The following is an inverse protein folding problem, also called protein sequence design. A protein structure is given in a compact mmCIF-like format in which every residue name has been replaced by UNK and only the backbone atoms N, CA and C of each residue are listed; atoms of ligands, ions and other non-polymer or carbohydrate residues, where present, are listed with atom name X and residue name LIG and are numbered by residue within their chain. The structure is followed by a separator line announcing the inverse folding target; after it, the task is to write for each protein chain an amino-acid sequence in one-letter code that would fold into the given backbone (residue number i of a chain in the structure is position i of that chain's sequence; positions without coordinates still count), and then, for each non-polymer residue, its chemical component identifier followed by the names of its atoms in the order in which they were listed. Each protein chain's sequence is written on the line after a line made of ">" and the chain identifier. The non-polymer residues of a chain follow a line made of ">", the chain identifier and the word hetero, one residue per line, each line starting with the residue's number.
data_IF_821020888734
#
_entry.id   IF_821020888734
#
_cell.length_a   1.000
_cell.length_b   1.000
_cell.length_c   1.000
_cell.angle_alpha   90.00
_cell.angle_beta   90.00
_cell.angle_gamma   90.00
#
_symmetry.space_group_name_H-M   'P 1'
#
loop_
_entity.id
_entity.type
_entity.pdbx_description
1 polymer ?
#
# COMPACT_ATOMS: atom_id res chain seq x y z
N UNK A 1 85.30 -28.65 19.86
CA UNK A 1 85.24 -28.05 20.92
C UNK A 1 85.53 -28.75 22.54
N UNK A 2 85.93 -28.99 22.57
CA UNK A 2 86.38 -29.55 23.96
C UNK A 2 85.59 -28.58 24.88
N UNK A 3 84.32 -28.95 26.07
CA UNK A 3 84.08 -28.58 27.62
C UNK A 3 84.72 -29.13 28.30
N UNK A 4 85.55 -28.23 29.34
CA UNK A 4 86.61 -28.43 30.22
C UNK A 4 85.46 -29.02 31.28
N UNK A 5 84.96 -30.76 31.80
CA UNK A 5 84.22 -30.52 33.16
C UNK A 5 85.68 -30.85 33.94
N UNK A 6 85.66 -29.57 34.68
CA UNK A 6 86.69 -29.67 35.96
C UNK A 6 85.99 -30.15 36.94
N UNK A 7 86.09 -31.47 37.07
CA UNK A 7 85.96 -32.19 38.41
C UNK A 7 86.32 -31.65 39.41
N UNK A 8 86.16 -30.59 39.96
CA UNK A 8 86.55 -30.50 41.61
C UNK A 8 86.26 -31.34 42.41
N UNK A 9 87.80 -32.18 43.49
CA UNK A 9 87.18 -32.97 43.78
C UNK A 9 87.30 -32.06 45.42
N UNK A 10 85.39 -31.99 45.58
CA UNK A 10 85.23 -31.46 46.89
C UNK A 10 85.75 -32.80 48.07
N UNK A 11 86.45 -32.10 49.20
CA UNK A 11 86.88 -33.01 50.78
C UNK A 11 85.44 -32.66 50.98
N UNK A 12 85.14 -34.20 51.77
CA UNK A 12 83.81 -34.56 52.57
C UNK A 12 83.02 -33.13 53.91
N UNK A 13 84.16 -32.62 54.20
CA UNK A 13 84.24 -31.53 54.70
C UNK A 13 83.27 -30.58 53.77
N UNK A 14 83.76 -30.36 52.65
CA UNK A 14 83.19 -28.60 51.75
C UNK A 14 81.97 -29.41 51.27
N UNK A 15 81.60 -30.37 50.97
CA UNK A 15 80.65 -31.48 50.17
C UNK A 15 79.51 -30.82 51.64
N UNK A 16 79.75 -31.44 53.15
CA UNK A 16 78.96 -30.93 54.35
C UNK A 16 78.08 -29.57 54.05
N UNK A 17 79.56 -28.82 54.19
CA UNK A 17 78.89 -27.23 54.57
C UNK A 17 78.37 -26.81 53.14
N UNK A 18 78.28 -27.52 51.62
CA UNK A 18 77.04 -26.94 51.05
C UNK A 18 76.19 -27.97 50.77
N UNK A 19 75.64 -28.52 51.40
CA UNK A 19 74.53 -29.30 51.54
C UNK A 19 73.97 -28.62 52.93
N UNK A 20 75.03 -28.40 53.73
CA UNK A 20 74.43 -27.28 55.10
C UNK A 20 73.62 -26.31 54.69
N UNK A 21 74.27 -25.54 54.00
CA UNK A 21 74.42 -24.07 53.29
C UNK A 21 72.77 -24.50 52.22
N UNK A 22 72.47 -25.04 51.71
CA UNK A 22 71.60 -25.35 50.91
C UNK A 22 70.11 -25.72 51.70
N UNK A 23 70.11 -26.62 52.82
CA UNK A 23 69.23 -26.86 54.08
C UNK A 23 69.14 -25.92 54.61
N UNK A 24 69.83 -24.95 55.07
CA UNK A 24 69.19 -23.58 55.57
C UNK A 24 69.13 -22.60 54.48
N UNK A 25 69.29 -22.63 53.39
CA UNK A 25 68.72 -21.79 52.07
C UNK A 25 67.76 -22.03 52.11
N UNK A 26 67.30 -23.49 52.08
CA UNK A 26 65.33 -24.24 51.64
C UNK A 26 64.94 -23.33 53.25
N UNK A 27 65.54 -23.49 54.05
CA UNK A 27 64.52 -23.49 55.17
C UNK A 27 64.32 -22.13 55.46
N UNK A 28 65.22 -21.37 54.93
CA UNK A 28 65.06 -19.87 54.95
C UNK A 28 63.90 -19.23 53.92
N UNK A 29 63.73 -19.89 53.15
CA UNK A 29 62.70 -19.59 51.57
C UNK A 29 61.67 -19.83 52.29
N UNK A 30 61.67 -21.06 52.92
CA UNK A 30 60.23 -21.55 53.18
C UNK A 30 59.77 -20.54 54.15
N UNK A 31 60.72 -20.39 55.22
CA UNK A 31 60.20 -19.59 56.57
C UNK A 31 59.22 -17.87 55.58
N UNK A 32 60.20 -17.45 54.72
CA UNK A 32 60.06 -16.36 54.04
C UNK A 32 58.83 -16.54 53.41
N UNK A 33 58.68 -18.02 52.90
CA UNK A 33 56.83 -18.00 52.11
C UNK A 33 55.92 -18.44 52.95
N UNK A 34 56.12 -18.68 54.06
CA UNK A 34 54.94 -18.50 55.26
C UNK A 34 54.90 -17.31 55.54
N UNK A 35 55.99 -16.61 56.00
CA UNK A 35 55.86 -14.82 56.27
C UNK A 35 54.90 -14.83 55.09
N UNK A 36 55.23 -14.18 54.08
CA UNK A 36 54.75 -13.60 52.90
C UNK A 36 53.36 -14.27 52.85
N UNK A 37 53.31 -15.59 52.55
CA UNK A 37 51.66 -16.25 52.52
C UNK A 37 50.94 -15.55 54.01
N UNK A 38 51.19 -15.67 55.44
CA UNK A 38 50.80 -15.34 56.19
C UNK A 38 50.29 -13.92 56.85
N UNK A 39 51.69 -12.80 56.25
CA UNK A 39 51.21 -11.82 56.19
C UNK A 39 50.52 -10.74 55.15
N UNK A 40 51.38 -11.17 53.82
CA UNK A 40 50.94 -9.94 52.16
C UNK A 40 50.14 -11.25 51.59
N UNK A 41 49.66 -11.80 51.42
CA UNK A 41 48.74 -12.61 50.51
C UNK A 41 47.39 -12.49 51.23
N UNK A 42 47.12 -12.74 52.54
CA UNK A 42 46.22 -12.84 53.04
C UNK A 42 45.48 -11.52 53.76
N UNK A 43 46.10 -10.58 53.65
CA UNK A 43 45.93 -9.11 54.01
C UNK A 43 45.32 -9.02 52.60
N UNK A 44 46.05 -8.99 51.23
CA UNK A 44 45.44 -8.60 50.21
C UNK A 44 44.35 -9.56 49.72
N UNK A 45 44.21 -10.46 49.93
CA UNK A 45 42.71 -11.15 50.02
C UNK A 45 41.48 -10.52 50.25
N UNK A 46 42.05 -10.31 52.05
CA UNK A 46 41.11 -9.67 53.02
C UNK A 46 40.34 -8.29 52.40
N UNK A 47 41.52 -7.74 52.01
CA UNK A 47 41.45 -6.42 50.92
C UNK A 47 40.47 -5.98 50.07
N UNK A 48 40.85 -7.32 49.26
CA UNK A 48 39.19 -7.69 47.55
C UNK A 48 38.41 -8.16 48.55
N UNK A 49 38.19 -9.00 49.44
CA UNK A 49 37.33 -9.84 49.76
C UNK A 49 36.28 -8.28 50.65
N UNK A 50 36.81 -7.54 51.11
CA UNK A 50 36.27 -6.32 51.89
C UNK A 50 35.45 -5.50 50.74
N UNK A 51 36.47 -4.93 50.10
CA UNK A 51 36.06 -3.70 48.74
C UNK A 51 35.33 -4.60 47.59
N UNK A 52 35.04 -6.09 47.80
CA UNK A 52 33.86 -6.46 46.72
C UNK A 52 32.71 -6.45 47.93
N UNK A 53 32.24 -6.98 48.94
CA UNK A 53 31.44 -6.39 50.10
C UNK A 53 30.96 -4.83 50.37
N UNK A 54 31.67 -4.09 50.21
CA UNK A 54 31.99 -2.78 50.34
C UNK A 54 30.95 -2.28 49.22
N UNK A 55 31.30 -2.54 48.25
CA UNK A 55 30.59 -2.12 46.32
C UNK A 55 29.38 -3.05 46.01
N UNK A 56 29.78 -4.35 46.76
CA UNK A 56 27.75 -4.66 46.88
C UNK A 56 26.40 -4.23 47.42
N UNK A 57 27.63 -3.55 48.83
CA UNK A 57 26.38 -2.58 49.59
C UNK A 57 26.47 -1.43 49.09
N UNK A 58 26.99 -0.80 48.59
CA UNK A 58 27.15 0.47 48.43
C UNK A 58 26.12 0.52 46.95
N UNK A 59 25.84 -0.16 46.18
CA UNK A 59 25.08 -0.58 44.86
C UNK A 59 23.81 -0.84 45.81
N UNK A 60 23.50 -2.21 46.38
CA UNK A 60 21.81 -2.23 46.51
C UNK A 60 21.56 -1.30 47.57
N UNK A 61 21.84 -0.46 48.24
CA UNK A 61 21.89 0.11 49.06
C UNK A 61 21.57 1.61 48.06
N UNK A 62 22.42 2.04 47.38
CA UNK A 62 22.11 3.19 46.45
C UNK A 62 20.45 3.29 45.77
N UNK A 63 20.28 1.89 45.38
CA UNK A 63 19.20 0.99 44.69
C UNK A 63 17.87 1.66 45.61
N UNK A 64 17.73 1.13 46.42
CA UNK A 64 16.89 1.06 48.10
C UNK A 64 16.28 2.42 47.94
N UNK A 65 17.25 3.20 48.52
CA UNK A 65 16.88 4.31 48.58
C UNK A 65 16.43 5.89 47.40
N UNK A 66 17.41 5.40 46.39
CA UNK A 66 17.05 5.85 45.20
C UNK A 66 15.62 5.14 44.19
N UNK A 67 16.26 4.44 43.54
CA UNK A 67 15.47 3.89 42.44
C UNK A 67 13.71 3.36 42.94
N UNK A 68 14.05 2.24 44.24
CA UNK A 68 12.76 1.54 44.46
C UNK A 68 12.33 2.35 45.48
N UNK A 69 12.67 3.67 45.99
CA UNK A 69 11.50 4.34 46.56
C UNK A 69 11.30 5.31 46.28
N UNK A 70 11.78 5.41 44.68
CA UNK A 70 10.89 6.11 43.74
C UNK A 70 10.08 5.35 42.95
N UNK A 71 9.87 4.66 43.17
CA UNK A 71 9.09 3.81 42.52
C UNK A 71 7.83 3.76 43.64
N UNK A 72 8.41 3.19 44.80
CA UNK A 72 7.01 3.51 45.70
C UNK A 72 6.31 4.40 45.58
N UNK A 73 6.95 5.88 45.89
CA UNK A 73 6.28 7.33 45.31
C UNK A 73 5.50 7.39 44.64
N UNK A 74 5.81 6.36 43.45
CA UNK A 74 4.83 6.38 41.87
C UNK A 74 3.82 5.95 42.55
N UNK A 75 3.80 4.38 42.81
CA UNK A 75 2.86 3.20 43.46
C UNK A 75 1.89 4.23 44.19
N UNK A 76 2.17 4.97 45.66
CA UNK A 76 1.74 5.83 46.38
C UNK A 76 0.58 7.09 45.56
N UNK A 77 1.31 7.52 44.39
CA UNK A 77 0.48 8.73 43.30
C UNK A 77 -0.82 7.59 42.80
N UNK A 78 -0.29 6.64 42.32
CA UNK A 78 -1.43 5.73 41.70
C UNK A 78 -2.78 4.95 42.44
N UNK A 79 -2.16 4.86 43.90
CA UNK A 79 -2.95 4.22 44.79
C UNK A 79 -4.00 5.34 44.95
N UNK A 80 -3.80 6.54 45.25
CA UNK A 80 -4.76 7.46 45.16
C UNK A 80 -6.07 7.72 44.44
N UNK A 81 -5.89 6.72 42.94
CA UNK A 81 -7.03 6.95 41.76
C UNK A 81 -7.53 5.40 41.59
N UNK A 82 -6.42 4.67 42.27
CA UNK A 82 -6.78 3.72 42.02
C UNK A 82 -6.97 2.54 43.40
N UNK A 83 -8.10 1.77 44.10
CA UNK A 83 -7.67 1.30 45.05
C UNK A 83 -7.13 0.03 44.70
N UNK A 84 -6.82 -0.87 43.83
CA UNK A 84 -6.17 -2.01 43.87
C UNK A 84 -4.62 -1.71 43.86
N UNK A 85 -3.94 -0.57 43.83
CA UNK A 85 -3.15 0.15 44.31
C UNK A 85 -2.52 0.66 45.67
N UNK A 86 -3.37 0.82 46.59
CA UNK A 86 -3.43 1.08 47.33
C UNK A 86 -3.31 -0.25 48.57
N UNK A 87 -3.95 -1.54 48.53
CA UNK A 87 -3.50 -2.49 48.95
C UNK A 87 -1.77 -3.10 48.38
N UNK A 88 -1.15 -2.46 47.41
CA UNK A 88 -0.12 -2.89 46.23
C UNK A 88 0.86 -1.88 47.74
N UNK A 89 0.79 -0.93 47.09
CA UNK A 89 1.10 0.50 47.94
C UNK A 89 1.59 -0.05 49.66
N UNK A 90 0.58 -0.68 50.14
CA UNK A 90 0.71 -1.13 51.75
C UNK A 90 1.56 -2.09 52.13
N UNK A 91 1.42 -2.69 50.98
CA UNK A 91 2.23 -4.31 51.56
C UNK A 91 3.69 -4.16 50.88
N UNK A 92 4.04 -3.22 49.81
CA UNK A 92 5.32 -3.13 49.17
C UNK A 92 5.90 -2.06 50.39
N UNK A 93 5.20 -1.44 50.84
CA UNK A 93 5.81 -0.31 51.65
C UNK A 93 6.33 -0.84 52.82
N UNK A 94 5.79 -1.66 53.84
CA UNK A 94 5.80 -2.55 54.45
C UNK A 94 7.19 -3.51 54.33
N UNK A 95 6.84 -3.32 53.62
CA UNK A 95 8.28 -4.86 53.53
C UNK A 95 9.46 -3.73 52.42
N UNK A 96 9.50 -2.71 51.92
CA UNK A 96 10.73 -1.89 51.76
C UNK A 96 10.77 -1.19 53.25
N UNK A 97 10.61 -0.84 54.09
CA UNK A 97 11.00 -0.37 55.64
C UNK A 97 12.05 -1.64 55.94
N UNK A 98 10.85 -3.24 56.11
CA UNK A 98 11.90 -4.52 57.21
C UNK A 98 12.90 -4.92 55.91
N UNK A 99 13.35 -3.95 54.81
CA UNK A 99 14.26 -4.49 54.15
C UNK A 99 15.39 -3.47 54.64
N UNK A 100 15.30 -1.75 54.18
CA UNK A 100 16.03 -0.95 54.67
C UNK A 100 15.92 -1.08 56.22
N UNK A 101 15.20 -0.94 57.13
CA UNK A 101 15.93 -1.06 58.62
C UNK A 101 16.33 -1.81 58.96
N UNK A 102 16.27 -3.57 58.79
CA UNK A 102 16.53 -4.85 58.93
C UNK A 102 17.92 -5.20 58.25
N UNK A 103 17.78 -5.64 56.47
CA UNK A 103 18.65 -6.27 56.01
C UNK A 103 19.88 -5.17 55.65
N UNK A 104 19.18 -4.01 54.90
CA UNK A 104 20.43 -3.05 54.41
C UNK A 104 21.07 -2.65 55.27
N UNK A 105 19.98 -2.01 56.78
CA UNK A 105 21.01 -1.60 58.10
C UNK A 105 21.85 -2.93 58.72
N UNK A 106 21.67 -3.74 58.57
CA UNK A 106 22.61 -4.93 59.45
C UNK A 106 23.36 -5.12 58.59
N UNK A 107 23.48 -5.11 57.08
CA UNK A 107 24.58 -5.47 55.70
C UNK A 107 25.52 -4.78 56.29
N UNK A 108 24.91 -3.06 56.55
CA UNK A 108 25.97 -2.06 56.57
C UNK A 108 26.79 -2.23 57.66
N UNK A 109 26.12 -2.86 59.01
CA UNK A 109 26.90 -3.21 60.39
C UNK A 109 27.83 -4.57 60.04
N UNK A 110 27.50 -5.30 59.09
CA UNK A 110 28.82 -5.78 59.27
C UNK A 110 29.77 -5.78 58.50
N UNK A 111 29.60 -4.87 57.30
CA UNK A 111 30.25 -4.11 56.36
C UNK A 111 31.56 -3.11 57.63
N UNK A 112 31.16 -2.91 58.41
CA UNK A 112 32.12 -1.63 59.19
C UNK A 112 32.65 -2.32 60.56
N UNK A 113 32.02 -3.70 60.65
CA UNK A 113 33.05 -4.31 61.49
C UNK A 113 33.71 -5.28 60.87
N UNK A 114 33.82 -5.81 59.32
CA UNK A 114 34.74 -6.28 58.68
C UNK A 114 35.72 -5.22 58.03
N UNK A 115 35.65 -4.03 58.18
CA UNK A 115 36.63 -3.18 57.90
C UNK A 115 37.49 -2.63 58.77
N UNK A 116 36.55 -2.29 59.97
CA UNK A 116 37.18 -1.91 61.53
C UNK A 116 38.28 -3.78 61.64
N UNK A 117 37.95 -4.59 61.34
CA UNK A 117 39.01 -5.96 61.31
C UNK A 117 40.09 -5.61 60.45
N UNK A 118 39.70 -5.14 59.16
CA UNK A 118 40.60 -5.09 58.50
C UNK A 118 41.80 -4.18 58.81
N UNK A 119 41.28 -3.16 59.14
CA UNK A 119 42.25 -1.70 60.15
C UNK A 119 43.06 -1.86 61.00
N UNK A 120 42.64 -2.72 61.87
CA UNK A 120 43.32 -2.91 63.15
C UNK A 120 43.99 -4.21 62.96
N UNK A 121 44.67 -4.75 61.65
CA UNK A 121 45.26 -5.51 60.81
C UNK A 121 44.81 -7.08 61.59
N UNK A 122 43.40 -6.88 62.01
CA UNK A 122 43.28 -8.81 62.58
C UNK A 122 42.26 -9.22 61.62
N UNK A 123 43.72 -9.76 60.77
CA UNK A 123 43.22 -10.35 59.33
C UNK A 123 42.48 -12.18 59.72
N UNK A 124 43.13 -12.31 61.16
CA UNK A 124 42.38 -13.70 61.34
C UNK A 124 40.78 -13.45 61.53
N UNK A 125 40.54 -12.65 62.48
CA UNK A 125 39.29 -12.46 62.70
C UNK A 125 38.31 -11.79 62.00
N UNK A 126 38.99 -11.31 60.73
CA UNK A 126 38.22 -10.84 59.72
C UNK A 126 37.71 -11.85 58.59
N UNK A 127 38.73 -12.59 58.96
CA UNK A 127 37.90 -14.17 57.91
C UNK A 127 37.24 -15.06 58.55
N UNK A 128 37.02 -14.58 60.05
CA UNK A 128 36.67 -15.79 61.17
C UNK A 128 35.16 -15.24 60.99
N UNK A 129 34.65 -13.95 61.10
CA UNK A 129 33.96 -12.89 61.08
C UNK A 129 33.18 -12.80 59.96
N UNK A 130 33.73 -12.97 58.62
CA UNK A 130 33.28 -13.09 57.40
C UNK A 130 32.94 -14.54 56.97
N UNK A 131 32.99 -15.40 57.55
CA UNK A 131 33.21 -16.84 57.61
C UNK A 131 31.53 -17.04 58.00
N UNK A 132 31.19 -16.47 59.23
CA UNK A 132 30.30 -16.58 60.22
C UNK A 132 29.02 -15.95 59.80
N UNK A 133 29.59 -14.78 59.22
CA UNK A 133 28.24 -13.84 58.45
C UNK A 133 28.00 -13.69 56.84
N UNK A 134 28.93 -14.48 56.48
CA UNK A 134 28.43 -15.06 54.52
C UNK A 134 27.13 -15.21 53.87
N UNK A 135 26.66 -16.03 55.03
CA UNK A 135 25.26 -16.67 54.62
C UNK A 135 24.44 -15.81 55.07
N UNK A 136 24.53 -14.97 55.96
CA UNK A 136 23.42 -13.30 56.03
C UNK A 136 24.14 -12.53 55.50
N UNK A 137 25.09 -12.15 54.82
CA UNK A 137 25.19 -11.11 53.50
C UNK A 137 24.53 -11.58 52.40
N UNK A 138 24.55 -12.67 51.75
CA UNK A 138 24.20 -13.65 50.82
C UNK A 138 22.50 -13.37 50.97
N UNK A 139 22.25 -13.73 51.78
CA UNK A 139 20.65 -13.69 52.82
C UNK A 139 20.21 -12.22 52.50
N UNK A 140 21.36 -11.17 52.80
CA UNK A 140 20.76 -10.13 52.55
C UNK A 140 20.68 -8.94 51.14
N UNK A 141 21.67 -9.82 50.53
CA UNK A 141 21.85 -9.47 48.94
C UNK A 141 20.22 -10.00 48.50
N UNK A 142 19.93 -11.08 48.53
CA UNK A 142 18.91 -11.58 47.91
C UNK A 142 17.86 -10.68 48.28
N UNK A 143 17.12 -10.28 49.50
CA UNK A 143 16.53 -9.83 50.01
C UNK A 143 16.27 -8.79 49.54
N UNK A 144 17.24 -7.81 49.04
CA UNK A 144 17.31 -6.46 48.53
C UNK A 144 17.16 -6.40 47.50
N UNK A 145 17.72 -7.56 46.07
CA UNK A 145 17.30 -8.26 44.77
C UNK A 145 16.14 -8.09 44.67
N UNK A 146 15.34 -9.07 45.72
CA UNK A 146 13.98 -9.46 45.47
C UNK A 146 13.08 -8.38 45.78
N UNK A 147 13.27 -7.30 46.68
CA UNK A 147 12.11 -6.51 46.84
C UNK A 147 12.09 -5.49 45.53
N UNK A 148 13.60 -4.97 44.86
CA UNK A 148 13.99 -4.46 43.74
C UNK A 148 13.55 -5.06 42.31
N UNK A 149 13.66 -6.26 42.17
CA UNK A 149 13.04 -6.75 40.98
C UNK A 149 11.38 -6.82 40.98
N UNK A 150 11.07 -7.23 42.11
CA UNK A 150 9.18 -6.98 42.63
C UNK A 150 9.03 -5.36 42.04
N UNK A 151 9.16 -4.79 42.62
CA UNK A 151 9.57 -3.37 42.16
C UNK A 151 9.26 -2.67 40.52
N UNK A 152 10.20 -3.62 39.95
CA UNK A 152 10.37 -3.04 39.07
C UNK A 152 9.41 -3.38 38.32
N UNK A 153 9.46 -5.01 38.29
CA UNK A 153 8.20 -5.86 37.18
C UNK A 153 6.48 -5.21 37.68
N UNK A 154 6.63 -4.52 39.21
CA UNK A 154 5.00 -3.86 39.28
C UNK A 154 4.96 -2.60 38.21
N UNK A 155 6.10 -1.96 38.24
CA UNK A 155 5.99 -0.16 37.38
C UNK A 155 5.94 -0.89 35.89
N UNK A 156 6.49 -1.99 35.43
CA UNK A 156 6.54 -2.32 34.20
C UNK A 156 5.91 -1.78 33.06
N UNK A 157 4.43 -2.19 33.82
CA UNK A 157 3.22 -1.79 32.43
C UNK A 157 3.30 -0.41 32.27
N UNK A 158 3.48 0.49 33.65
CA UNK A 158 3.70 1.98 33.29
C UNK A 158 4.79 2.33 32.55
N UNK A 159 5.91 2.13 32.59
CA UNK A 159 7.05 2.54 31.93
C UNK A 159 6.86 2.09 30.54
N UNK A 160 6.28 0.75 30.07
CA UNK A 160 6.00 0.40 28.94
C UNK A 160 4.84 1.00 28.26
N UNK A 161 4.30 1.69 28.65
CA UNK A 161 2.83 2.58 27.93
C UNK A 161 3.39 3.70 27.97
N UNK A 162 4.06 4.57 29.06
CA UNK A 162 4.63 5.87 28.33
C UNK A 162 5.50 6.05 27.56
N UNK A 163 6.24 4.71 27.48
CA UNK A 163 7.36 5.07 25.97
C UNK A 163 6.46 4.65 24.93
N UNK A 164 5.46 4.24 24.96
CA UNK A 164 4.62 3.39 23.52
C UNK A 164 4.26 5.33 23.20
N UNK A 165 3.37 5.89 23.90
CA UNK A 165 2.59 6.72 23.80
C UNK A 165 3.92 7.90 23.49
N UNK A 166 5.11 8.51 23.92
CA UNK A 166 6.19 8.94 23.45
C UNK A 166 6.27 8.88 22.09
N UNK A 167 6.57 7.55 21.19
CA UNK A 167 6.99 7.68 19.75
C UNK A 167 5.05 8.13 19.12
N UNK A 168 3.90 8.37 19.78
CA UNK A 168 2.79 8.67 18.69
C UNK A 168 3.03 10.14 19.04
N UNK A 169 3.22 10.84 20.18
CA UNK A 169 3.46 12.55 20.41
C UNK A 169 4.48 12.90 19.47
N UNK A 170 5.66 11.86 18.71
CA UNK A 170 6.58 12.42 18.37
C UNK A 170 5.94 12.42 16.90
N UNK A 171 5.22 10.98 16.08
CA UNK A 171 5.08 11.43 15.07
C UNK A 171 3.64 12.17 14.97
N UNK A 172 3.10 12.93 16.03
CA UNK A 172 1.89 14.23 16.04
C UNK A 172 2.45 15.07 15.50
N UNK A 173 3.92 15.38 16.33
CA UNK A 173 4.32 16.67 15.99
C UNK A 173 5.12 16.63 14.84
N UNK A 174 5.27 15.80 14.18
CA UNK A 174 5.98 15.57 12.61
C UNK A 174 4.43 15.66 11.78
N UNK A 175 3.55 15.45 12.15
CA UNK A 175 2.29 15.48 11.58
C UNK A 175 2.28 16.89 11.53
N UNK A 176 2.07 17.81 12.36
CA UNK A 176 1.66 19.21 12.79
C UNK A 176 2.69 20.07 12.00
N UNK A 177 4.16 19.80 11.97
CA UNK A 177 5.38 20.01 10.99
C UNK A 177 5.16 20.52 9.94
N UNK A 178 4.72 19.00 9.22
CA UNK A 178 4.03 19.06 7.34
C UNK A 178 2.83 19.56 7.19
N UNK A 179 2.14 19.78 8.42
CA UNK A 179 0.81 20.51 7.56
C UNK A 179 1.38 22.12 7.93
N UNK A 180 1.84 22.48 9.04
CA UNK A 180 2.64 23.77 8.79
C UNK A 180 3.11 24.03 7.60
N UNK A 181 4.00 23.44 7.31
CA UNK A 181 4.90 23.88 5.87
C UNK A 181 3.82 23.75 4.90
N UNK A 182 2.76 23.28 4.98
CA UNK A 182 1.80 23.27 3.65
C UNK A 182 0.51 23.91 3.92
N UNK A 183 0.43 24.71 4.82
CA UNK A 183 -0.89 24.96 5.38
C UNK A 183 -1.37 26.10 4.37
N UNK A 184 -0.61 27.00 3.76
CA UNK A 184 -1.45 27.71 2.30
C UNK A 184 -2.18 26.76 1.35
N UNK A 185 -1.47 25.65 1.10
CA UNK A 185 -2.19 24.58 -0.19
C UNK A 185 -3.22 23.88 0.51
N UNK A 186 -3.26 23.46 1.96
CA UNK A 186 -4.22 23.02 2.55
C UNK A 186 -5.24 23.44 3.20
N UNK A 187 -5.43 24.91 2.50
CA UNK A 187 -6.49 26.00 3.18
C UNK A 187 -7.90 25.84 3.07
N UNK A 188 -7.91 24.69 1.84
CA UNK A 188 -9.61 24.38 2.00
C UNK A 188 -9.87 23.32 2.95
N UNK A 189 -9.19 22.55 3.34
CA UNK A 189 -9.03 21.72 4.26
C UNK A 189 -8.82 22.03 5.91
N UNK A 190 -8.36 23.08 6.20
CA UNK A 190 -7.51 23.61 7.80
C UNK A 190 -8.99 23.39 8.62
N UNK A 191 -9.97 23.18 8.52
CA UNK A 191 -10.83 22.87 9.70
C UNK A 191 -10.95 21.70 9.77
N UNK A 192 -10.78 20.56 8.59
CA UNK A 192 -10.41 19.08 9.12
C UNK A 192 -9.73 19.00 9.35
N UNK A 193 -8.41 19.85 9.21
CA UNK A 193 -6.89 19.48 10.35
C UNK A 193 -7.45 19.93 11.06
N UNK A 194 -7.72 21.03 11.75
CA UNK A 194 -8.28 21.48 13.25
C UNK A 194 -9.19 20.32 14.04
N UNK A 195 -9.56 20.22 13.67
CA UNK A 195 -11.27 18.85 14.21
C UNK A 195 -10.25 18.00 14.67
N UNK A 196 -9.40 17.10 13.20
CA UNK A 196 -8.78 16.02 13.56
C UNK A 196 -7.57 16.10 14.56
N UNK A 197 -6.53 17.63 15.04
CA UNK A 197 -5.76 17.54 15.53
C UNK A 197 -6.24 18.09 17.09
N UNK A 198 -7.73 18.29 17.45
CA UNK A 198 -8.03 18.34 18.23
C UNK A 198 -8.14 17.16 19.18
N UNK A 199 -9.14 16.32 18.07
CA UNK A 199 -9.43 14.46 18.57
C UNK A 199 -7.76 13.74 18.63
N UNK A 200 -7.16 14.62 18.43
CA UNK A 200 -6.11 13.26 18.44
C UNK A 200 -5.32 14.00 19.89
N UNK A 201 -5.58 14.93 20.18
CA UNK A 201 -5.27 16.10 21.67
C UNK A 201 -6.05 15.22 22.99
N UNK A 202 -7.42 15.16 22.47
CA UNK A 202 -8.47 14.39 23.14
C UNK A 202 -7.95 12.82 23.61
N UNK A 203 -7.55 11.89 22.80
CA UNK A 203 -7.33 10.93 22.58
C UNK A 203 -5.71 10.71 23.40
N UNK A 204 -4.45 11.75 23.02
CA UNK A 204 -3.84 11.77 24.08
C UNK A 204 -3.72 11.77 25.69
N UNK A 205 -5.35 12.90 25.94
CA UNK A 205 -5.57 13.05 27.51
C UNK A 205 -5.79 12.16 27.42
N UNK A 206 -7.04 11.29 27.23
CA UNK A 206 -8.04 10.00 27.61
C UNK A 206 -6.83 9.03 28.26
N UNK A 207 -5.28 8.72 27.33
CA UNK A 207 -4.65 7.83 27.55
C UNK A 207 -3.49 8.41 28.56
N UNK A 208 -3.39 9.86 29.38
CA UNK A 208 -2.55 9.77 30.34
C UNK A 208 -3.60 9.76 31.64
N UNK A 209 -4.80 9.66 31.34
CA UNK A 209 -5.95 9.58 32.58
C UNK A 209 -6.02 8.06 32.76
N UNK A 210 -5.74 7.24 31.61
CA UNK A 210 -5.79 5.71 31.67
C UNK A 210 -4.56 5.11 32.85
N UNK A 211 -3.28 5.71 32.40
CA UNK A 211 -1.86 5.62 32.59
C UNK A 211 -2.19 6.12 34.24
N UNK A 212 -2.88 7.90 34.93
CA UNK A 212 -3.20 7.98 36.23
C UNK A 212 -4.11 6.97 37.01
N UNK A 213 -5.09 6.24 36.31
CA UNK A 213 -6.22 5.40 37.01
C UNK A 213 -5.21 3.71 37.21
N UNK A 214 -4.00 3.44 36.22
CA UNK A 214 -3.20 2.02 35.94
C UNK A 214 -4.42 1.30 35.48
N UNK A 215 -4.80 1.92 34.37
CA UNK A 215 -5.63 1.20 33.34
C UNK A 215 -4.87 0.93 32.56
N UNK A 216 -4.04 0.32 32.56
CA UNK A 216 -2.99 -0.04 31.61
C UNK A 216 -3.61 -0.75 30.02
N UNK A 217 -4.39 -1.84 30.34
CA UNK A 217 -4.77 -2.47 29.14
C UNK A 217 -5.57 -1.58 28.44
N UNK A 218 -7.09 -0.75 28.87
CA UNK A 218 -7.40 0.40 28.84
C UNK A 218 -6.59 1.33 27.29
N UNK A 219 -5.38 1.55 28.31
CA UNK A 219 -4.34 2.62 27.57
C UNK A 219 -3.89 1.96 26.43
N UNK A 220 -4.17 0.46 26.04
CA UNK A 220 -3.15 -0.04 25.00
C UNK A 220 -3.85 -0.33 24.13
N UNK A 221 -5.36 -0.40 24.25
CA UNK A 221 -6.37 -0.56 23.12
C UNK A 221 -6.22 0.52 22.37
N UNK A 222 -6.11 2.40 23.41
CA UNK A 222 -6.20 3.02 22.22
C UNK A 222 -4.98 3.56 20.98
N UNK A 223 -3.93 2.44 21.08
CA UNK A 223 -2.86 2.83 20.52
C UNK A 223 -2.57 2.65 19.11
N UNK A 224 -3.11 0.96 18.87
CA UNK A 224 -3.33 1.03 17.43
C UNK A 224 -4.05 2.22 16.59
N UNK A 225 -5.59 2.28 17.37
CA UNK A 225 -6.09 3.49 16.63
C UNK A 225 -5.57 4.75 16.51
N UNK A 226 -4.81 5.30 17.24
CA UNK A 226 -4.01 6.23 16.97
C UNK A 226 -2.77 5.94 16.20
N UNK A 227 -2.29 5.19 16.20
CA UNK A 227 -1.14 4.72 15.87
C UNK A 227 -1.25 5.00 13.83
N UNK A 228 -2.28 3.75 13.86
CA UNK A 228 -2.87 4.12 12.60
C UNK A 228 -3.67 5.35 11.92
N UNK A 229 -4.11 6.15 12.59
CA UNK A 229 -4.58 7.54 12.60
C UNK A 229 -3.53 8.35 11.93
N UNK A 230 -2.57 8.51 12.51
CA UNK A 230 -0.88 9.53 12.27
C UNK A 230 -0.40 8.70 10.95
N UNK A 231 -0.46 7.83 11.30
CA UNK A 231 0.51 7.10 9.77
C UNK A 231 -0.12 7.27 9.01
N UNK A 232 -1.84 7.10 8.87
CA UNK A 232 -2.36 6.92 7.25
C UNK A 232 -2.66 9.31 6.98
N UNK A 233 -2.35 9.95 7.80
CA UNK A 233 -1.95 11.26 7.92
C UNK A 233 -0.77 11.58 7.35
N UNK A 234 0.66 11.16 8.11
CA UNK A 234 1.60 11.82 7.96
C UNK A 234 2.01 11.12 6.19
N UNK A 235 1.42 9.82 5.58
CA UNK A 235 1.67 8.91 4.87
C UNK A 235 0.59 9.77 3.39
N UNK A 236 -0.32 10.45 3.37
CA UNK A 236 -1.14 11.10 2.54
C UNK A 236 -1.20 12.68 2.50
N UNK A 237 -0.58 13.46 3.71
CA UNK A 237 -0.30 14.86 3.62
C UNK A 237 0.81 15.43 2.35
N UNK A 238 1.51 14.57 1.99
CA UNK A 238 2.19 15.15 1.00
C UNK A 238 1.66 15.35 -0.46
N UNK A 239 -0.19 14.71 -0.65
CA UNK A 239 -0.27 14.27 -1.82
C UNK A 239 -1.71 14.96 -1.97
N UNK A 240 -2.05 15.53 -0.78
CA UNK A 240 -3.43 16.59 -0.84
C UNK A 240 -3.78 17.95 -1.62
N UNK A 241 -2.19 18.60 -1.43
CA UNK A 241 -2.34 19.78 -2.10
C UNK A 241 -2.35 19.52 -3.70
N UNK A 242 -1.86 18.45 -4.46
CA UNK A 242 -2.00 17.83 -5.91
C UNK A 242 -3.74 17.69 -5.93
N UNK A 243 -4.18 16.72 -5.25
CA UNK A 243 -5.71 16.52 -4.91
C UNK A 243 -6.36 17.98 -4.83
N UNK A 244 -5.88 18.64 -3.98
CA UNK A 244 -7.17 20.45 -4.19
C UNK A 244 -6.50 20.75 -5.37
N UNK A 245 -5.68 20.81 -5.76
CA UNK A 245 -5.50 21.80 -7.23
C UNK A 245 -6.49 20.80 -8.49
N UNK A 246 -5.92 19.78 -8.54
CA UNK A 246 -7.08 18.42 -9.60
C UNK A 246 -8.20 18.87 -9.21
N UNK A 247 -9.07 18.73 -8.43
CA UNK A 247 -10.37 18.95 -7.70
C UNK A 247 -10.71 20.64 -8.05
N UNK A 248 -10.00 21.94 -7.68
CA UNK A 248 -10.28 23.30 -7.69
C UNK A 248 -9.81 23.68 -9.35
N UNK A 249 -9.01 23.52 -10.11
CA UNK A 249 -8.54 24.25 -11.01
C UNK A 249 -8.54 23.08 -11.83
N UNK A 250 -8.10 21.99 -11.84
CA UNK A 250 -7.98 21.43 -13.18
C UNK A 250 -8.99 20.74 -13.75
N UNK A 251 -10.13 19.86 -13.22
CA UNK A 251 -11.20 19.40 -13.55
C UNK A 251 -12.08 20.72 -13.84
N UNK A 252 -12.14 21.60 -12.92
CA UNK A 252 -13.14 22.62 -13.38
C UNK A 252 -12.72 22.92 -14.96
N UNK A 253 -11.36 23.48 -14.71
CA UNK A 253 -10.74 24.25 -16.51
C UNK A 253 -10.84 23.23 -17.45
N UNK A 254 -11.04 21.41 -16.99
CA UNK A 254 -11.14 20.65 -18.27
C UNK A 254 -12.72 20.04 -18.65
N UNK A 255 -14.01 20.83 -17.45
CA UNK A 255 -15.18 20.99 -17.33
C UNK A 255 -15.33 21.96 -18.62
N UNK A 256 -14.87 23.11 -18.25
CA UNK A 256 -15.13 24.65 -19.13
C UNK A 256 -14.45 24.30 -20.88
N UNK A 257 -13.59 23.67 -20.86
CA UNK A 257 -12.79 23.28 -22.16
C UNK A 257 -14.31 22.13 -23.04
N UNK A 258 -14.67 21.15 -21.96
CA UNK A 258 -15.36 20.54 -22.73
C UNK A 258 -17.10 21.01 -22.99
N UNK A 259 -17.40 21.98 -22.13
CA UNK A 259 -18.40 23.10 -22.73
C UNK A 259 -18.28 24.13 -23.94
N UNK A 260 -16.88 24.24 -23.92
CA UNK A 260 -16.74 25.25 -25.18
C UNK A 260 -17.00 24.45 -26.57
N UNK A 261 -15.61 23.46 -26.48
CA UNK A 261 -16.22 21.83 -27.56
C UNK A 261 -17.43 21.91 -28.04
N UNK A 262 -18.23 21.42 -27.08
CA UNK A 262 -19.86 21.10 -27.79
C UNK A 262 -20.19 22.69 -28.05
N UNK A 263 -20.43 23.61 -27.81
CA UNK A 263 -20.46 25.06 -28.26
C UNK A 263 -20.51 24.87 -29.48
N UNK A 264 -18.62 24.95 -29.93
CA UNK A 264 -18.09 24.94 -30.90
C UNK A 264 -18.69 24.08 -32.18
N UNK A 265 -18.79 22.79 -31.94
CA UNK A 265 -19.60 21.69 -32.74
C UNK A 265 -20.97 21.72 -32.96
N UNK A 266 -21.83 22.74 -31.98
CA UNK A 266 -23.19 22.67 -31.98
C UNK A 266 -23.08 24.13 -33.06
N UNK A 267 -22.70 24.70 -33.28
CA UNK A 267 -22.43 25.83 -34.11
C UNK A 267 -22.09 25.48 -35.54
N UNK A 268 -20.90 24.67 -35.26
CA UNK A 268 -20.59 24.30 -36.80
C UNK A 268 -21.48 23.25 -37.54
N UNK A 269 -22.52 22.93 -36.80
CA UNK A 269 -24.15 21.94 -37.43
C UNK A 269 -23.42 20.54 -36.73
N UNK A 270 -23.12 20.35 -35.94
CA UNK A 270 -22.98 19.04 -35.89
C UNK A 270 -24.12 18.40 -34.88
N UNK A 271 -24.94 17.66 -34.66
CA UNK A 271 -26.33 17.23 -34.10
C UNK A 271 -25.59 16.51 -33.07
N UNK A 272 -25.70 16.84 -31.80
CA UNK A 272 -24.69 15.85 -30.88
C UNK A 272 -26.19 15.57 -29.66
N UNK A 273 -27.10 15.58 -29.93
CA UNK A 273 -28.02 14.94 -29.08
C UNK A 273 -27.85 13.44 -28.37
N UNK A 274 -27.33 12.11 -29.04
CA UNK A 274 -27.08 10.83 -29.07
C UNK A 274 -26.11 11.31 -27.82
N UNK A 275 -25.44 12.47 -27.64
CA UNK A 275 -23.92 12.73 -26.37
C UNK A 275 -24.73 12.76 -25.23
N UNK A 276 -26.29 13.34 -24.96
CA UNK A 276 -26.58 13.76 -23.88
C UNK A 276 -25.88 14.52 -22.75
N UNK A 277 -24.76 15.40 -23.70
CA UNK A 277 -23.95 16.22 -23.00
C UNK A 277 -24.16 16.78 -21.97
N UNK A 278 -25.77 17.42 -21.70
CA UNK A 278 -25.29 18.45 -20.40
C UNK A 278 -26.09 17.42 -19.11
N UNK A 279 -26.68 16.20 -18.97
CA UNK A 279 -26.46 15.01 -18.05
C UNK A 279 -25.12 14.40 -17.64
N UNK A 280 -24.29 14.56 -18.94
CA UNK A 280 -22.98 13.48 -18.31
C UNK A 280 -22.27 15.09 -18.12
N UNK A 281 -21.87 16.56 -18.09
CA UNK A 281 -21.65 17.09 -17.50
C UNK A 281 -21.94 17.14 -16.00
N UNK A 282 -23.73 17.33 -15.47
CA UNK A 282 -24.07 17.33 -14.42
C UNK A 282 -23.64 16.09 -13.52
N UNK A 283 -23.66 14.96 -14.14
CA UNK A 283 -23.12 13.34 -13.58
C UNK A 283 -21.53 14.12 -13.34
N UNK A 284 -20.66 14.69 -14.27
CA UNK A 284 -19.51 15.07 -13.85
C UNK A 284 -19.37 16.17 -12.49
N UNK A 285 -20.00 17.09 -12.47
CA UNK A 285 -19.63 17.97 -11.55
C UNK A 285 -20.33 17.66 -10.13
N UNK A 286 -21.60 16.34 -10.40
CA UNK A 286 -21.91 15.94 -8.73
C UNK A 286 -20.88 15.64 -8.21
N UNK A 287 -19.91 14.19 -9.43
CA UNK A 287 -18.84 13.82 -8.39
C UNK A 287 -17.57 14.43 -7.90
N UNK A 288 -17.38 15.79 -8.42
CA UNK A 288 -16.17 16.52 -8.27
C UNK A 288 -16.67 17.41 -7.06
N UNK A 289 -18.01 17.09 -6.89
CA UNK A 289 -18.79 17.87 -5.03
C UNK A 289 -18.42 16.56 -4.11
N UNK A 290 -19.03 15.48 -4.84
CA UNK A 290 -18.76 14.20 -4.11
C UNK A 290 -17.42 13.94 -3.43
N UNK A 291 -16.35 14.33 -4.16
CA UNK A 291 -14.79 14.02 -4.37
C UNK A 291 -13.85 15.34 -3.44
N UNK A 292 -15.03 16.76 -3.51
CA UNK A 292 -14.81 17.98 -2.47
C UNK A 292 -14.97 17.31 -1.02
N UNK A 293 -16.59 16.83 -0.79
CA UNK A 293 -16.73 16.13 0.25
C UNK A 293 -16.08 15.53 1.12
N UNK A 294 -15.52 14.60 0.33
CA UNK A 294 -14.14 13.04 0.95
C UNK A 294 -13.07 13.85 1.01
N UNK A 295 -12.73 14.71 0.16
CA UNK A 295 -11.22 15.20 0.56
C UNK A 295 -11.76 16.36 1.86
N UNK A 296 -12.44 16.97 2.28
CA UNK A 296 -13.34 17.69 3.59
C UNK A 296 -12.79 16.56 5.31
N UNK A 297 -13.28 15.47 4.74
CA UNK A 297 -13.11 14.02 5.28
C UNK A 297 -11.57 13.43 5.65
N UNK A 298 -10.67 13.75 5.01
CA UNK A 298 -8.92 13.54 4.59
C UNK A 298 -9.35 12.22 4.06
N UNK A 299 -9.90 12.09 3.18
CA UNK A 299 -10.30 10.54 2.51
C UNK A 299 -9.89 10.33 1.15
N UNK A 300 -8.28 10.10 1.05
CA UNK A 300 -7.81 10.34 0.16
C UNK A 300 -7.83 9.28 -0.76
N UNK A 301 -7.96 7.66 -0.17
CA UNK A 301 -8.19 6.96 -1.25
C UNK A 301 -9.38 6.74 -2.17
N UNK A 302 -10.61 7.20 -1.00
CA UNK A 302 -11.58 7.80 -2.07
C UNK A 302 -11.97 8.93 -3.30
N UNK A 303 -11.15 9.96 -3.00
CA UNK A 303 -10.74 11.27 -3.76
C UNK A 303 -10.49 10.38 -4.81
N UNK A 304 -8.90 9.80 -4.80
CA UNK A 304 -8.41 8.91 -6.06
C UNK A 304 -9.64 8.19 -6.95
N UNK A 305 -10.46 7.44 -6.43
CA UNK A 305 -11.33 6.73 -6.93
C UNK A 305 -12.25 7.67 -7.51
N UNK A 306 -12.75 8.44 -7.02
CA UNK A 306 -13.89 9.22 -8.05
C UNK A 306 -12.79 9.88 -9.19
N UNK A 307 -11.61 11.08 -8.70
CA UNK A 307 -11.07 11.55 -9.69
C UNK A 307 -11.24 10.48 -11.42
N UNK A 308 -10.72 9.89 -10.57
CA UNK A 308 -10.53 8.14 -11.58
C UNK A 308 -12.01 8.14 -12.47
N UNK A 309 -12.98 8.11 -12.04
CA UNK A 309 -14.43 7.82 -12.14
C UNK A 309 -14.11 9.18 -12.91
N UNK A 310 -14.54 10.66 -12.44
CA UNK A 310 -14.48 11.57 -13.18
C UNK A 310 -13.67 11.63 -14.98
N UNK A 311 -12.14 11.12 -15.12
CA UNK A 311 -11.70 11.25 -15.93
C UNK A 311 -11.75 9.98 -16.86
N UNK A 312 -12.68 9.12 -16.59
CA UNK A 312 -12.96 8.00 -17.54
C UNK A 312 -14.64 8.89 -18.35
N UNK A 313 -15.06 9.68 -17.39
CA UNK A 313 -16.38 10.41 -17.94
C UNK A 313 -15.64 11.46 -18.94
N UNK A 314 -15.21 12.09 -18.82
CA UNK A 314 -14.32 13.20 -19.48
C UNK A 314 -13.76 12.33 -20.90
N UNK A 315 -13.08 11.26 -20.45
CA UNK A 315 -12.42 11.07 -21.53
C UNK A 315 -13.75 10.36 -23.02
N UNK A 316 -14.54 9.16 -22.40
CA UNK A 316 -15.98 8.90 -23.07
C UNK A 316 -16.65 9.77 -23.76
N UNK A 317 -16.47 11.39 -23.03
CA UNK A 317 -17.45 12.50 -23.60
C UNK A 317 -16.28 13.01 -24.82
N UNK A 318 -15.39 12.76 -25.01
CA UNK A 318 -14.41 13.35 -25.72
C UNK A 318 -13.96 12.17 -27.04
N UNK A 319 -14.00 11.16 -26.95
CA UNK A 319 -14.03 10.02 -27.85
C UNK A 319 -15.45 10.07 -28.50
N UNK A 320 -16.97 10.38 -27.85
CA UNK A 320 -18.22 10.60 -28.28
C UNK A 320 -17.79 11.77 -29.47
N UNK A 321 -16.73 13.30 -28.87
CA UNK A 321 -17.17 13.72 -30.01
C UNK A 321 -16.18 13.67 -31.12
N UNK A 322 -15.11 12.95 -30.72
CA UNK A 322 -14.56 12.37 -32.02
C UNK A 322 -14.93 11.20 -32.81
N UNK A 323 -15.95 10.65 -32.16
CA UNK A 323 -16.65 9.81 -33.26
C UNK A 323 -17.83 10.43 -34.04
N UNK A 324 -18.15 11.69 -33.40
CA UNK A 324 -18.78 12.18 -34.21
C UNK A 324 -18.34 13.18 -35.53
N UNK A 325 -17.13 13.72 -35.09
CA UNK A 325 -15.97 14.68 -36.12
C UNK A 325 -15.49 13.39 -37.41
N UNK A 326 -15.49 12.08 -36.74
CA UNK A 326 -14.96 11.08 -37.52
C UNK A 326 -16.53 10.36 -38.53
N UNK A 327 -17.00 10.41 -37.94
CA UNK A 327 -18.19 10.10 -38.43
C UNK A 327 -19.01 10.62 -39.73
N UNK A 328 -18.56 12.66 -39.74
CA UNK A 328 -18.61 13.15 -40.48
C UNK A 328 -18.35 13.29 -41.80
N UNK A 329 -16.75 12.85 -41.43
CA UNK A 329 -16.08 13.03 -42.85
C UNK A 329 -16.31 11.50 -43.48
N UNK A 330 -16.20 10.83 -43.16
CA UNK A 330 -16.91 9.31 -43.64
C UNK A 330 -17.95 9.76 -44.29
N UNK A 331 -18.93 10.07 -43.90
CA UNK A 331 -20.20 10.09 -44.37
C UNK A 331 -20.43 11.73 -45.70
N UNK A 332 -19.45 12.26 -45.19
CA UNK A 332 -19.59 13.30 -46.64
C UNK A 332 -18.32 12.59 -47.71
N UNK A 333 -17.34 11.82 -47.41
CA UNK A 333 -16.47 10.91 -48.31
C UNK A 333 -17.83 10.31 -49.47
N UNK A 334 -18.21 9.28 -48.53
CA UNK A 334 -19.26 8.25 -49.23
C UNK A 334 -20.53 8.29 -49.39
N UNK A 335 -21.33 9.53 -49.11
CA UNK A 335 -22.75 8.84 -49.40
C UNK A 335 -22.87 9.91 -50.64
N UNK A 336 -22.66 10.29 -51.62
CA UNK A 336 -22.59 10.64 -52.92
C UNK A 336 -22.29 9.37 -53.63
N UNK A 337 -21.21 8.88 -53.53
CA UNK A 337 -20.55 7.30 -54.33
C UNK A 337 -22.06 6.11 -53.83
N UNK A 338 -21.91 5.76 -52.62
CA UNK A 338 -22.69 4.79 -52.10
C UNK A 338 -24.53 5.39 -52.88
N UNK A 339 -25.16 6.36 -52.96
CA UNK A 339 -26.39 6.61 -53.80
C UNK A 339 -25.91 6.67 -55.12
N UNK A 340 -24.84 6.94 -55.66
CA UNK A 340 -25.00 6.46 -57.08
C UNK A 340 -24.57 5.56 -57.66
N UNK A 341 -23.75 4.23 -56.84
CA UNK A 341 -24.27 3.02 -56.82
C UNK A 341 -25.40 2.51 -56.50
N UNK A 342 -26.13 2.74 -55.42
CA UNK A 342 -27.58 2.21 -55.46
C UNK A 342 -28.30 2.40 -56.65
N UNK A 343 -28.62 3.62 -57.13
CA UNK A 343 -29.64 3.90 -58.22
C UNK A 343 -29.36 3.52 -59.68
N UNK A 344 -27.58 3.24 -59.76
CA UNK A 344 -27.47 2.35 -60.98
C UNK A 344 -27.87 1.00 -60.61
N UNK A 345 -27.72 0.81 -59.67
CA UNK A 345 -28.11 -1.00 -59.22
C UNK A 345 -29.49 -1.28 -59.58
N UNK A 346 -30.39 -0.16 -58.89
CA UNK A 346 -31.81 -0.10 -58.69
C UNK A 346 -32.61 -0.30 -60.38
N UNK A 347 -32.22 0.72 -61.24
CA UNK A 347 -32.20 0.93 -62.42
C UNK A 347 -32.47 -0.56 -63.04
N UNK A 348 -31.04 -1.44 -63.07
CA UNK A 348 -30.49 -1.91 -63.61
C UNK A 348 -31.40 -3.32 -63.05
N UNK A 349 -31.53 -3.29 -62.07
CA UNK A 349 -32.49 -4.31 -61.42
C UNK A 349 -34.02 -4.33 -62.02
N UNK A 350 -34.40 -3.05 -62.04
CA UNK A 350 -35.83 -2.90 -62.82
C UNK A 350 -36.10 -3.49 -64.27
N UNK A 351 -35.03 -2.81 -65.04
CA UNK A 351 -34.70 -3.12 -66.04
C UNK A 351 -34.89 -5.17 -66.45
N UNK A 352 -33.83 -5.60 -65.40
CA UNK A 352 -33.79 -7.22 -66.15
C UNK A 352 -35.21 -7.91 -65.44
N UNK A 353 -36.24 -7.34 -64.04
CA UNK A 353 -37.00 -7.38 -63.98
C UNK A 353 -37.74 -7.69 -64.73
N UNK A 354 -38.31 -6.72 -65.57
CA UNK A 354 -39.30 -6.14 -66.75
C UNK A 354 -38.87 -7.06 -67.74
N UNK A 355 -37.37 -7.31 -68.18
CA UNK A 355 -36.44 -8.41 -69.09
C UNK A 355 -37.04 -10.00 -69.21
N UNK A 356 -37.24 -10.15 -67.56
CA UNK A 356 -36.98 -11.69 -67.28
C UNK A 356 -38.35 -12.38 -68.24
N UNK A 357 -39.49 -11.25 -67.85
CA UNK A 357 -40.70 -11.81 -68.17
C UNK A 357 -40.23 -12.47 -69.99
N UNK A 358 -39.96 -11.62 -70.59
CA UNK A 358 -39.81 -12.15 -72.37
C UNK A 358 -38.94 -13.19 -72.57
N UNK A 359 -37.40 -12.96 -71.38
CA UNK A 359 -36.59 -14.19 -71.44
C UNK A 359 -37.09 -15.57 -71.18
N UNK A 360 -37.65 -14.96 -70.24
CA UNK A 360 -38.32 -16.99 -70.04
C UNK A 360 -39.85 -17.22 -71.23
N UNK A 361 -40.17 -16.00 -72.20
CA UNK A 361 -40.47 -16.76 -73.49
C UNK A 361 -39.75 -17.48 -74.66
N UNK A 362 -38.58 -17.28 -74.57
CA UNK A 362 -37.26 -17.56 -76.06
C UNK A 362 -36.49 -18.08 -75.27
N UNK A 363 -36.04 -18.10 -73.82
CA UNK A 363 -34.90 -19.36 -72.91
C UNK A 363 -35.88 -20.01 -72.00
N UNK A 364 -35.02 -21.31 -72.00
CA UNK A 364 -36.02 -21.70 -70.58
C UNK A 364 -34.69 -21.30 -69.55
N UNK A 365 -35.46 -20.89 -68.51
CA UNK A 365 -34.17 -20.34 -67.24
C UNK A 365 -34.87 -21.68 -66.48
N UNK A 366 -33.53 -22.45 -66.16
CA UNK A 366 -33.56 -23.35 -65.16
C UNK A 366 -34.46 -23.46 -63.48
N UNK A 367 -34.55 -24.31 -63.06
CA UNK A 367 -35.13 -23.61 -61.52
C UNK A 367 -33.72 -23.51 -60.31
N UNK A 368 -32.86 -22.95 -60.33
CA UNK A 368 -31.92 -22.94 -60.18
C UNK A 368 -31.68 -21.43 -59.87
N UNK A 369 -31.68 -20.96 -61.19
CA UNK A 369 -31.19 -19.50 -61.69
C UNK A 369 -32.57 -19.05 -61.57
N UNK A 370 -34.02 -19.39 -60.86
CA UNK A 370 -35.17 -18.90 -61.09
C UNK A 370 -35.10 -18.49 -59.67
N UNK A 371 -34.61 -19.19 -58.68
CA UNK A 371 -34.60 -19.24 -57.07
C UNK A 371 -33.74 -18.34 -56.72
N UNK A 372 -32.50 -17.94 -57.68
CA UNK A 372 -31.72 -17.49 -57.28
C UNK A 372 -31.96 -15.95 -57.19
N UNK A 373 -32.62 -15.76 -58.50
CA UNK A 373 -33.09 -14.77 -59.15
C UNK A 373 -34.25 -13.81 -58.24
N UNK A 374 -35.02 -14.89 -57.52
CA UNK A 374 -36.28 -14.39 -56.72
C UNK A 374 -35.49 -13.85 -55.11
N UNK A 375 -34.20 -14.88 -54.48
CA UNK A 375 -33.23 -14.30 -53.59
C UNK A 375 -32.58 -12.94 -54.22
N UNK A 376 -32.39 -12.38 -54.94
CA UNK A 376 -31.94 -11.62 -55.42
C UNK A 376 -32.94 -10.24 -55.48
N UNK A 377 -34.22 -10.48 -55.97
CA UNK A 377 -35.40 -9.38 -55.98
C UNK A 377 -35.52 -9.48 -54.27
N UNK A 378 -35.62 -10.28 -53.41
CA UNK A 378 -35.53 -10.47 -51.81
C UNK A 378 -34.30 -9.68 -51.31
N UNK A 379 -33.18 -10.06 -51.87
CA UNK A 379 -32.22 -8.65 -51.37
C UNK A 379 -32.30 -7.31 -51.61
N UNK A 380 -32.78 -7.21 -53.23
CA UNK A 380 -32.82 -5.75 -53.70
C UNK A 380 -34.01 -4.76 -53.10
N UNK A 381 -35.12 -5.46 -52.41
CA UNK A 381 -35.77 -5.16 -52.08
C UNK A 381 -35.54 -4.89 -50.08
N UNK A 382 -34.53 -5.49 -49.66
CA UNK A 382 -34.02 -5.06 -48.43
C UNK A 382 -33.23 -4.33 -48.46
N UNK A 383 -32.47 -4.22 -49.76
CA UNK A 383 -31.52 -2.15 -49.63
C UNK A 383 -32.33 -1.31 -50.01
N UNK A 384 -33.62 -1.60 -50.65
CA UNK A 384 -34.42 -0.46 -50.59
C UNK A 384 -34.79 0.02 -49.80
N UNK A 385 -35.34 -0.92 -48.70
CA UNK A 385 -36.32 -0.14 -46.88
C UNK A 385 -34.65 0.47 -46.35
N UNK A 386 -33.79 0.16 -46.50
CA UNK A 386 -32.27 0.57 -45.79
C UNK A 386 -32.09 2.16 -46.54
N UNK A 387 -32.14 2.11 -48.20
CA UNK A 387 -32.20 3.40 -49.06
C UNK A 387 -33.18 4.36 -48.05
N UNK A 388 -34.82 3.61 -47.70
CA UNK A 388 -35.56 4.65 -47.18
C UNK A 388 -35.59 5.05 -46.38
N UNK A 389 -34.90 3.82 -45.50
CA UNK A 389 -34.63 4.32 -44.03
C UNK A 389 -33.60 5.74 -44.18
N UNK A 390 -32.43 5.31 -44.48
CA UNK A 390 -31.70 6.44 -44.83
C UNK A 390 -31.90 8.09 -45.13
N UNK A 391 -32.98 7.61 -46.40
CA UNK A 391 -33.67 9.48 -46.63
C UNK A 391 -34.48 9.62 -45.03
N UNK A 392 -35.39 8.79 -44.72
CA UNK A 392 -36.51 9.63 -43.24
C UNK A 392 -35.01 10.03 -42.47
N UNK A 393 -33.62 9.44 -42.26
CA UNK A 393 -32.83 10.03 -41.31
C UNK A 393 -32.18 11.40 -41.55
N UNK A 394 -31.55 11.60 -43.38
CA UNK A 394 -31.27 12.82 -43.89
C UNK A 394 -32.63 13.70 -43.92
N UNK A 395 -34.08 13.40 -44.21
CA UNK A 395 -34.67 14.54 -44.44
C UNK A 395 -35.24 14.60 -42.82
N UNK A 396 -34.84 13.92 -41.90
CA UNK A 396 -35.31 14.46 -40.35
C UNK A 396 -35.59 15.55 -39.89
N UNK A 397 -36.74 16.46 -39.26
CA UNK A 397 -37.19 17.69 -38.57
C UNK A 397 -35.88 17.79 -37.34
N UNK A 398 -35.44 16.87 -37.09
CA UNK A 398 -34.43 16.75 -35.61
C UNK A 398 -33.08 16.54 -36.67
N UNK A 399 -32.21 17.70 -36.86
CA UNK A 399 -30.68 16.83 -37.48
C UNK A 399 -30.60 15.57 -36.62
N UNK A 400 -30.59 14.64 -38.12
CA UNK A 400 -29.32 12.85 -37.02
C UNK A 400 -28.04 12.88 -36.59
N UNK A 401 -27.66 12.55 -35.74
CA UNK A 401 -26.09 12.62 -35.51
C UNK A 401 -25.26 11.70 -36.99
N UNK A 402 -24.17 12.15 -37.12
CA UNK A 402 -23.60 11.53 -38.22
C UNK A 402 -22.62 10.35 -37.44
N UNK A 403 -22.50 9.83 -36.78
CA UNK A 403 -22.32 8.78 -36.42
C UNK A 403 -23.72 7.14 -37.00
N UNK A 404 -24.44 8.01 -36.57
CA UNK A 404 -25.89 6.85 -37.05
C UNK A 404 -26.12 7.50 -38.34
N UNK A 405 -25.83 8.55 -39.31
CA UNK A 405 -26.02 8.18 -41.04
C UNK A 405 -24.56 7.76 -41.73
N UNK A 406 -23.62 7.79 -40.45
CA UNK A 406 -22.53 6.97 -41.78
C UNK A 406 -22.81 5.37 -41.49
N UNK A 407 -23.36 5.03 -40.32
CA UNK A 407 -23.83 3.63 -39.63
C UNK A 407 -24.70 3.11 -40.64
N UNK A 408 -25.83 4.19 -41.31
CA UNK A 408 -26.58 3.55 -42.02
C UNK A 408 -26.39 4.05 -43.54
N UNK A 409 -24.89 4.65 -44.02
CA UNK A 409 -24.52 4.71 -45.60
C UNK A 409 -23.70 2.97 -45.59
N UNK A 410 -23.01 2.80 -44.25
CA UNK A 410 -22.24 1.96 -44.69
C UNK A 410 -23.10 0.31 -44.69
N UNK A 411 -24.49 0.46 -44.17
CA UNK A 411 -25.08 -0.54 -44.54
C UNK A 411 -25.88 -1.01 -46.00
N UNK A 412 -26.24 0.65 -46.74
CA UNK A 412 -26.30 0.75 -47.34
C UNK A 412 -25.52 0.45 -48.66
N UNK A 413 -23.94 0.68 -48.57
CA UNK A 413 -22.81 0.22 -49.07
C UNK A 413 -23.06 -0.89 -49.20
N UNK A 414 -22.85 -1.99 -48.37
CA UNK A 414 -22.30 -3.28 -47.82
C UNK A 414 -23.89 -4.34 -49.16
N UNK A 415 -25.58 -3.77 -48.65
CA UNK A 415 -26.52 -4.54 -49.60
C UNK A 415 -26.45 -4.40 -50.89
N UNK A 416 -25.99 -3.04 -51.28
CA UNK A 416 -25.98 -2.73 -52.61
C UNK A 416 -24.56 -3.21 -53.11
N UNK A 417 -23.53 -3.44 -52.61
CA UNK A 417 -22.55 -4.57 -53.28
C UNK A 417 -22.51 -6.18 -53.37
N UNK A 418 -23.28 -5.95 -51.98
CA UNK A 418 -23.63 -7.65 -52.70
C UNK A 418 -24.67 -8.06 -53.56
N UNK A 419 -25.73 -7.13 -53.21
CA UNK A 419 -27.01 -6.99 -54.71
C UNK A 419 -26.08 -6.70 -55.84
N UNK A 420 -24.90 -5.79 -56.39
CA UNK A 420 -24.66 -5.57 -57.27
C UNK A 420 -23.42 -7.02 -57.67
N UNK A 421 -22.87 -7.34 -56.80
CA UNK A 421 -22.06 -8.99 -57.28
C UNK A 421 -23.20 -10.35 -57.64
N UNK A 422 -24.57 -10.16 -57.12
CA UNK A 422 -25.32 -11.04 -57.30
C UNK A 422 -26.12 -10.82 -58.69
N UNK A 423 -26.16 -9.33 -59.01
CA UNK A 423 -26.92 -9.03 -60.28
C UNK A 423 -25.52 -9.37 -61.43
N UNK A 424 -24.60 -9.30 -61.18
CA UNK A 424 -23.66 -9.52 -62.41
C UNK A 424 -23.50 -11.06 -62.66
N UNK A 425 -22.94 -11.54 -61.69
CA UNK A 425 -23.54 -13.72 -61.61
C UNK A 425 -24.86 -13.63 -62.27
N UNK A 426 -26.03 -13.16 -62.10
CA UNK A 426 -27.40 -13.67 -62.91
C UNK A 426 -27.31 -12.77 -64.28
N UNK A 427 -26.69 -12.00 -64.37
CA UNK A 427 -26.35 -11.49 -65.80
C UNK A 427 -25.46 -12.55 -66.85
N UNK A 428 -24.22 -12.29 -65.82
CA UNK A 428 -23.61 -13.75 -67.08
C UNK A 428 -24.09 -15.01 -67.42
N UNK A 429 -24.88 -15.28 -66.42
CA UNK A 429 -25.66 -16.74 -66.63
C UNK A 429 -26.75 -16.09 -67.83
N UNK A 430 -27.68 -15.06 -67.67
CA UNK A 430 -28.73 -14.60 -69.04
C UNK A 430 -27.59 -14.51 -70.24
N UNK A 431 -26.64 -13.72 -70.11
CA UNK A 431 -25.55 -13.77 -71.56
C UNK A 431 -25.12 -15.24 -72.05
N UNK A 432 -24.89 -15.39 -71.50
CA UNK A 432 -24.74 -17.48 -71.61
C UNK A 432 -26.09 -17.95 -72.27
N UNK A 433 -26.65 -18.14 -72.00
CA UNK A 433 -28.44 -18.29 -72.50
C UNK A 433 -28.42 -17.96 -73.69
N UNK A 434 -27.72 -16.95 -73.97
CA UNK A 434 -28.11 -15.41 -75.37
C UNK A 434 -27.14 -16.39 -76.26
N UNK A 435 -25.69 -16.78 -75.88
CA UNK A 435 -24.11 -17.24 -76.66
C UNK A 435 -24.62 -18.65 -77.00
N UNK A 436 -25.11 -19.59 -76.06
CA UNK A 436 -25.46 -21.08 -76.50
C UNK A 436 -26.52 -20.79 -77.60
N UNK A 437 -27.56 -19.77 -77.29
CA UNK A 437 -28.70 -20.13 -78.24
C UNK A 437 -28.20 -19.46 -80.10
N UNK A 438 -27.40 -18.84 -80.01
CA UNK A 438 -26.56 -18.03 -81.03
C UNK A 438 -25.57 -19.52 -81.70
N UNK A 439 -25.20 -20.03 -80.84
CA UNK A 439 -24.22 -21.08 -81.30
C UNK A 439 -25.31 -22.52 -81.88
N UNK A 440 -25.85 -22.90 -81.54
CA UNK A 440 -27.39 -23.66 -81.69
C UNK A 440 -28.15 -23.26 -82.83
N UNK A 441 -27.93 -22.29 -82.59
CA UNK A 441 -29.05 -21.80 -84.67
C UNK A 441 -27.67 -21.76 -85.20
N UNK A 442 -26.76 -21.47 -84.84
CA UNK A 442 -25.31 -21.72 -85.98
C UNK A 442 -25.39 -23.08 -86.61
N UNK A 443 -24.84 -23.97 -85.62
CA UNK A 443 -24.73 -24.87 -85.83
C UNK A 443 -26.23 -25.64 -86.31
N UNK A 444 -27.60 -25.52 -86.17
CA UNK A 444 -28.21 -26.15 -87.00
C UNK A 444 -28.37 -25.76 -88.42
N UNK A 445 -28.53 -23.98 -88.26
CA UNK A 445 -27.90 -23.43 -90.19
C UNK A 445 -27.05 -24.03 -90.52
N UNK A 446 -25.91 -24.30 -90.15
CA UNK A 446 -24.97 -25.13 -90.78
C UNK A 446 -24.94 -26.42 -91.02
N UNK A 447 -25.83 -27.27 -90.05
CA UNK A 447 -26.28 -28.50 -90.83
C UNK A 447 -27.13 -28.72 -91.41
N UNK A 448 -28.29 -27.62 -91.48
CA UNK A 448 -29.15 -27.24 -92.84
C UNK A 448 -28.64 -27.46 -94.03
N UNK A 449 -27.68 -26.25 -94.05
CA UNK A 449 -26.74 -26.33 -95.17
C UNK A 449 -26.29 -27.64 -95.81
N UNK A 450 -25.37 -27.99 -95.10
CA UNK A 450 -25.24 -29.50 -95.53
C UNK A 450 -26.12 -29.97 -95.63
N UNK A 451 -27.26 -30.48 -94.94
CA UNK A 451 -28.12 -31.80 -95.55
C UNK A 451 -28.50 -31.07 -96.76
N UNK A 452 -28.90 -29.89 -97.20
CA UNK A 452 -29.18 -28.91 -97.94
C UNK A 452 -28.54 -29.51 -99.23
N UNK A 453 -26.96 -29.59 -99.50
CA UNK A 453 -25.48 -29.60 -100.35
C UNK A 453 -26.13 -31.14 -100.86
N UNK A 454 -26.36 -31.97 -99.68
CA UNK A 454 -26.39 -33.49 -99.52
C UNK A 454 -27.67 -33.67 -100.84
N UNK A 455 -28.69 -33.21 -100.72
CA UNK A 455 -29.60 -33.61 -101.02
C UNK A 455 -30.14 -32.79 -102.85
N UNK A 456 -29.52 -32.31 -103.10
CA UNK A 456 -29.44 -31.16 -104.59
C UNK A 456 -28.36 -31.36 -104.83
#
# INVERSE_FOLDING_TARGET
>A
MKSFLVFVNLDNVTIFWIVFGIVIGVALLTTIFILLNKFVFRRHKAKNTLKEVERKYEYLHSILIGNDFQILQRIDQISRTNIIYMDIHTTYFKRFKEVRDVAAKMYGEIVKQLGSYYESNNIKGFFDLYKEKSALLKSYESTMNSLHNDLVELIKPEEEAREAILSLKDKFRELKSLYNNKEYDLFIISDSFRDVFEKIEVYFKNYDTYIECASYDEAKELLPTLDSVLTYLIDNINLLPSLIKQLTNDLPQNINILKDRNKEMVMNGYPLQNINFDVQIEKIQNKVEEALNQLKKINVNKVNKIISEINILIEELNNAFNNEINSKLKFDEKIDEVLKKYNFIDKSFINISNYIVKIRKYYQIDSENLIFFNELSTKMDEVSKDKRRLDIYLHSKDPTPYSILTDKVIELENGTNEVTENYNKFMSYVESLKSDSEAIFKNIKDKYILLKEYYF
#
